data_IF_689854936267
#
_entry.id   IF_689854936267
#
_cell.length_a   1.000
_cell.length_b   1.000
_cell.length_c   1.000
_cell.angle_alpha   90.00
_cell.angle_beta   90.00
_cell.angle_gamma   90.00
#
_symmetry.space_group_name_H-M   'P 1'
#
loop_
_entity.id
_entity.type
_entity.pdbx_description
1 polymer ?
#
# COMPACT_ATOMS: atom_id res chain seq x y z
N UNK A 1 0.86 18.84 16.26
CA UNK A 1 -0.91 18.83 16.89
C UNK A 1 -0.97 17.77 17.56
N UNK A 2 -2.30 18.23 18.54
CA UNK A 2 -2.15 17.13 19.94
C UNK A 2 -3.04 15.80 18.87
N UNK A 3 -3.19 15.31 19.65
CA UNK A 3 -3.85 13.99 19.75
C UNK A 3 -5.68 14.00 19.19
N UNK A 4 -6.45 15.22 19.67
CA UNK A 4 -7.79 15.41 19.35
C UNK A 4 -7.78 16.29 18.02
N UNK A 5 -6.84 17.13 18.13
CA UNK A 5 -6.64 17.67 16.67
C UNK A 5 -6.77 16.58 14.90
N UNK A 6 -5.83 15.36 15.49
CA UNK A 6 -5.63 14.43 14.62
C UNK A 6 -6.92 13.80 14.16
N UNK A 7 -7.69 13.24 15.67
CA UNK A 7 -8.98 12.97 15.17
C UNK A 7 -9.79 13.71 14.39
N UNK A 8 -10.08 14.82 14.73
CA UNK A 8 -10.89 15.82 14.32
C UNK A 8 -10.45 15.86 12.70
N UNK A 9 -9.48 15.50 12.30
CA UNK A 9 -8.70 16.21 10.90
C UNK A 9 -9.11 14.47 10.38
N UNK A 10 -8.89 13.69 10.90
CA UNK A 10 -9.17 12.52 10.06
C UNK A 10 -10.04 11.56 10.11
N UNK A 11 -11.14 11.44 11.46
CA UNK A 11 -11.91 10.84 11.44
C UNK A 11 -12.74 11.04 10.21
N UNK A 12 -13.65 11.97 9.85
CA UNK A 12 -14.62 12.32 8.79
C UNK A 12 -13.66 11.68 7.55
N UNK A 13 -12.66 11.27 7.54
CA UNK A 13 -11.79 11.04 6.17
C UNK A 13 -11.78 9.70 5.93
N UNK A 14 -12.25 8.66 6.66
CA UNK A 14 -11.41 6.90 7.04
C UNK A 14 -12.67 6.46 5.83
N UNK A 15 -13.82 6.54 5.93
CA UNK A 15 -14.60 6.18 4.55
C UNK A 15 -14.10 6.32 3.74
N UNK A 16 -13.74 7.60 3.07
CA UNK A 16 -13.20 7.54 1.72
C UNK A 16 -11.45 6.86 1.41
N UNK A 17 -11.26 7.29 2.39
CA UNK A 17 -9.50 6.11 2.52
C UNK A 17 -9.98 4.50 2.61
N UNK A 18 -10.84 4.05 3.17
CA UNK A 18 -11.26 2.70 3.20
C UNK A 18 -12.31 2.54 1.48
N UNK A 19 -12.75 3.38 1.50
CA UNK A 19 -13.55 3.01 -0.20
C UNK A 19 -12.26 3.05 -1.32
N UNK A 20 -11.37 4.11 -1.02
CA UNK A 20 -9.79 4.26 -2.17
C UNK A 20 -9.42 2.56 -1.59
N UNK A 21 -9.22 2.54 -0.28
CA UNK A 21 -8.61 1.13 -0.27
C UNK A 21 -8.64 -0.23 -0.95
N UNK A 22 -9.93 -0.28 -1.20
CA UNK A 22 -10.87 -1.16 -1.84
C UNK A 22 -10.49 -1.06 -3.30
N UNK A 23 -10.37 0.10 -4.26
CA UNK A 23 -10.43 0.32 -5.32
C UNK A 23 -8.76 0.14 -5.84
N UNK A 24 -7.91 0.34 -5.30
CA UNK A 24 -6.68 0.00 -5.16
C UNK A 24 -6.35 -1.35 -4.95
N UNK A 25 -6.80 -2.06 -3.91
CA UNK A 25 -6.38 -3.61 -3.75
C UNK A 25 -7.31 -4.45 -4.64
N UNK A 26 -8.41 -3.72 -5.10
CA UNK A 26 -8.89 -5.04 -6.45
C UNK A 26 -8.11 -4.75 -7.74
N UNK A 27 -7.55 -3.73 -8.32
CA UNK A 27 -6.86 -3.14 -9.21
C UNK A 27 -5.42 -4.28 -9.21
N UNK A 28 -4.61 -3.99 -7.57
CA UNK A 28 -3.65 -5.01 -7.51
C UNK A 28 -3.50 -6.40 -7.72
N UNK A 29 -5.37 -6.90 -7.02
CA UNK A 29 -5.20 -8.09 -6.67
C UNK A 29 -5.88 -8.87 -8.15
N UNK A 30 -5.83 -7.91 -9.58
CA UNK A 30 -6.03 -8.42 -10.99
C UNK A 30 -4.91 -8.57 -11.70
N UNK A 31 -3.70 -8.07 -10.83
CA UNK A 31 -2.04 -8.26 -11.86
C UNK A 31 -1.71 -9.78 -11.15
N UNK A 32 -1.41 -10.33 -12.58
CA UNK A 32 -0.69 -12.09 -12.14
C UNK A 32 0.24 -12.22 -11.06
N UNK A 33 -0.47 -13.22 -10.62
CA UNK A 33 1.18 -13.55 -9.05
C UNK A 33 0.88 -12.54 -8.03
N UNK A 34 0.61 -11.45 -8.09
CA UNK A 34 0.06 -10.60 -6.78
C UNK A 34 -1.20 -11.01 -5.39
N UNK A 35 -1.35 -10.72 -4.98
CA UNK A 35 -2.44 -10.99 -3.80
C UNK A 35 -2.77 -9.82 -2.32
N UNK A 36 -3.48 -9.73 -2.75
CA UNK A 36 -4.12 -8.49 -1.41
C UNK A 36 -4.53 -9.32 -0.22
N UNK A 37 -4.11 -9.06 0.81
CA UNK A 37 -4.68 -9.77 2.10
C UNK A 37 -5.07 -8.69 3.73
N UNK A 38 -6.20 -8.69 3.56
CA UNK A 38 -7.82 -9.40 3.08
C UNK A 38 -7.90 -9.15 2.12
N UNK A 39 -9.10 -9.88 1.05
CA UNK A 39 -9.33 -9.37 -0.17
C UNK A 39 -10.80 -9.61 0.38
N UNK A 40 -11.76 -8.93 0.21
CA UNK A 40 -11.33 -7.03 0.10
C UNK A 40 -10.75 -7.03 1.60
N UNK A 41 -9.95 -5.50 1.56
CA UNK A 41 -9.67 -5.14 2.61
C UNK A 41 -10.89 -4.86 3.32
N UNK A 42 -10.75 -4.58 4.89
CA UNK A 42 -11.64 -4.42 5.70
C UNK A 42 -11.71 -2.44 6.08
N UNK A 43 -10.57 -2.39 6.47
CA UNK A 43 -10.16 -0.85 6.09
C UNK A 43 -9.28 -0.24 4.96
N UNK A 44 -9.13 0.96 5.56
CA UNK A 44 -7.82 1.73 4.51
C UNK A 44 -6.44 1.17 4.44
N UNK A 45 -5.97 0.13 5.06
CA UNK A 45 -4.86 -1.06 4.90
C UNK A 45 -4.99 -2.32 4.56
N UNK A 46 -4.00 -2.68 3.71
CA UNK A 46 -3.90 -4.09 3.76
C UNK A 46 -2.68 -4.40 3.29
N UNK A 47 -2.38 -6.08 3.08
CA UNK A 47 -1.10 -6.83 2.71
C UNK A 47 -1.12 -6.70 1.30
N UNK A 48 0.08 -6.11 0.91
CA UNK A 48 0.16 -6.52 -0.78
C UNK A 48 1.69 -7.97 -0.58
N UNK A 49 1.26 -9.07 -1.60
CA UNK A 49 2.27 -10.22 -1.81
C UNK A 49 2.51 -10.08 -2.97
N UNK A 50 4.17 -10.18 -3.68
CA UNK A 50 4.42 -9.70 -4.39
C UNK A 50 5.28 -10.76 -5.08
N UNK A 51 5.38 -11.77 -6.26
CA UNK A 51 6.35 -12.80 -6.36
C UNK A 51 7.59 -12.24 -6.90
N UNK A 52 8.06 -11.96 -6.18
CA UNK A 52 9.85 -11.37 -6.11
C UNK A 52 10.24 -10.99 -4.93
N UNK A 53 11.60 -11.50 -4.49
CA UNK A 53 12.54 -11.67 -3.10
C UNK A 53 11.90 -10.13 -2.68
N UNK A 54 12.19 -9.96 -1.57
CA UNK A 54 12.31 -8.89 -0.42
C UNK A 54 13.28 -8.01 -0.76
N UNK A 55 14.74 -8.61 -0.74
CA UNK A 55 15.65 -8.06 -0.97
C UNK A 55 15.46 -6.93 -2.27
N UNK A 56 15.25 -7.68 -3.72
CA UNK A 56 14.80 -6.99 -5.05
C UNK A 56 13.65 -6.05 -4.53
N UNK A 57 12.43 -6.68 -4.22
CA UNK A 57 11.53 -4.97 -3.95
C UNK A 57 12.23 -3.83 -3.04
N UNK A 58 13.08 -4.18 -2.23
CA UNK A 58 13.48 -2.78 -1.26
C UNK A 58 14.67 -2.22 -2.22
N UNK A 59 15.45 -2.83 -3.24
CA UNK A 59 16.23 -2.62 -4.26
C UNK A 59 15.14 -1.12 -5.07
N UNK A 60 14.21 -1.54 -5.95
CA UNK A 60 13.33 -1.36 -6.48
C UNK A 60 12.53 -0.02 -5.92
N UNK A 61 12.26 -0.28 -4.64
CA UNK A 61 11.42 0.95 -3.47
C UNK A 61 12.76 1.68 -3.65
N UNK A 62 13.44 1.78 -3.24
CA UNK A 62 14.96 2.42 -3.13
C UNK A 62 15.34 3.23 -4.75
N UNK A 63 15.26 2.91 -5.72
CA UNK A 63 15.65 3.18 -7.01
C UNK A 63 14.57 4.35 -7.23
N UNK A 64 13.44 3.89 -6.97
CA UNK A 64 11.64 4.44 -6.87
C UNK A 64 11.93 6.12 -6.53
N UNK A 65 12.53 5.25 -5.21
CA UNK A 65 12.26 7.53 -4.40
C UNK A 65 13.71 7.89 -4.60
N UNK A 66 14.80 7.32 -5.05
CA UNK A 66 16.57 8.04 -5.56
C UNK A 66 15.49 8.84 -6.95
N UNK A 67 14.58 8.21 -8.10
CA UNK A 67 13.90 9.30 -9.00
C UNK A 67 13.18 10.03 -8.82
N UNK A 68 12.24 9.77 -7.96
CA UNK A 68 10.88 10.30 -7.67
C UNK A 68 10.68 11.66 -6.38
N UNK A 69 12.07 11.85 -5.79
CA UNK A 69 12.16 12.16 -4.66
C UNK A 69 11.21 11.74 -3.59
N UNK A 70 11.14 10.82 -3.86
CA UNK A 70 9.67 10.12 -2.70
C UNK A 70 9.77 8.84 -2.33
N UNK A 71 9.84 8.78 -0.90
CA UNK A 71 9.71 7.76 -0.37
C UNK A 71 8.72 6.91 0.20
N UNK A 72 8.25 5.91 -0.37
CA UNK A 72 7.50 5.00 0.30
C UNK A 72 6.92 4.69 1.62
N UNK A 73 7.93 4.77 2.35
CA UNK A 73 8.49 4.07 3.60
C UNK A 73 7.90 2.33 3.56
N UNK A 74 7.68 1.56 2.62
CA UNK A 74 7.47 0.33 2.68
C UNK A 74 8.86 -0.36 2.99
N UNK A 75 8.57 -1.14 3.98
CA UNK A 75 9.31 -2.24 4.29
C UNK A 75 9.26 -3.92 4.19
N UNK A 76 9.60 -4.16 2.84
CA UNK A 76 9.75 -5.35 1.88
C UNK A 76 9.89 -6.41 3.42
N UNK A 77 8.80 -7.56 3.81
CA UNK A 77 9.43 -8.59 4.27
C UNK A 77 9.42 -9.83 3.75
N UNK A 78 9.13 -11.02 4.56
CA UNK A 78 9.14 -12.36 3.66
C UNK A 78 7.59 -12.14 3.44
N UNK A 79 7.12 -12.60 2.15
CA UNK A 79 5.44 -13.17 1.89
C UNK A 79 5.27 -14.35 2.57
N UNK A 80 4.21 -14.69 3.24
CA UNK A 80 3.61 -15.64 4.03
C UNK A 80 2.65 -16.59 3.13
N UNK A 81 2.14 -16.13 1.79
CA UNK A 81 0.91 -16.47 1.02
C UNK A 81 1.91 -16.97 -0.79
N UNK A 82 3.54 -16.27 -0.47
CA UNK A 82 3.96 -16.83 -1.99
C UNK A 82 5.58 -17.11 -1.68
N UNK A 83 5.86 -18.44 -1.85
CA UNK A 83 6.69 -18.76 -1.24
C UNK A 83 8.01 -18.02 -2.25
N UNK A 84 9.04 -17.37 -1.55
CA UNK A 84 9.99 -16.64 -2.09
C UNK A 84 9.71 -15.30 -2.20
N UNK A 85 8.76 -14.66 -2.44
CA UNK A 85 8.25 -13.81 -2.64
C UNK A 85 8.06 -12.54 -1.58
N UNK A 86 7.66 -11.63 -1.21
CA UNK A 86 7.92 -10.27 -1.07
C UNK A 86 6.34 -9.61 -0.33
N UNK A 87 6.10 -9.18 1.19
CA UNK A 87 5.10 -8.76 1.63
C UNK A 87 5.16 -7.10 1.89
N UNK A 88 4.29 -5.72 1.43
CA UNK A 88 4.32 -4.59 2.05
C UNK A 88 3.24 -4.57 2.41
N UNK A 89 2.84 -3.86 3.58
CA UNK A 89 1.92 -2.89 3.70
C UNK A 89 0.99 -1.90 3.24
N UNK A 90 -0.12 -1.79 2.32
CA UNK A 90 -0.71 -0.35 2.25
C UNK A 90 -1.48 0.18 3.00
N UNK A 91 -1.36 1.57 3.14
CA UNK A 91 -2.04 2.72 4.23
C UNK A 91 -2.56 3.76 3.61
N UNK A 92 -3.69 3.59 2.96
CA UNK A 92 -3.97 5.33 2.57
C UNK A 92 -4.63 6.13 3.83
N UNK A 93 -3.88 6.97 3.50
CA UNK A 93 -4.12 8.49 4.16
C UNK A 93 -3.71 9.85 3.39
N UNK A 94 -3.29 10.72 3.67
CA UNK A 94 -3.81 11.72 3.69
C UNK A 94 -2.22 11.89 2.47
N UNK A 95 -0.97 11.39 2.59
CA UNK A 95 -0.02 11.01 1.59
C UNK A 95 -0.67 10.46 0.10
N UNK A 96 -1.64 9.92 -0.16
CA UNK A 96 -2.16 9.30 -1.07
C UNK A 96 -2.85 10.10 -1.84
N UNK A 97 -3.30 11.40 -1.58
CA UNK A 97 -4.51 12.15 -1.99
C UNK A 97 -3.91 12.79 -3.43
N UNK A 98 -2.84 12.96 -3.94
CA UNK A 98 -2.49 13.67 -5.08
C UNK A 98 -1.73 12.40 -5.77
N UNK A 99 -2.11 10.93 -5.99
CA UNK A 99 -2.08 10.07 -6.90
C UNK A 99 -3.54 9.46 -6.96
N UNK A 100 -3.15 9.11 -8.47
CA UNK A 100 -4.10 8.18 -9.12
C UNK A 100 -3.83 6.56 -8.70
N UNK A 101 -5.19 6.22 -8.16
CA UNK A 101 -4.70 4.46 -8.57
C UNK A 101 -4.41 3.79 -10.08
N UNK A 102 -4.52 4.63 -10.96
CA UNK A 102 -4.22 4.87 -12.24
C UNK A 102 -2.61 3.95 -12.46
N UNK A 103 -1.96 4.34 -11.51
CA UNK A 103 -0.34 4.57 -11.75
C UNK A 103 0.35 3.65 -10.79
N UNK A 104 -0.68 2.70 -10.07
CA UNK A 104 -0.24 1.44 -9.40
C UNK A 104 0.19 -0.19 -10.19
N UNK A 105 -0.18 0.24 -11.18
CA UNK A 105 0.01 -1.03 -11.97
C UNK A 105 0.97 -0.80 -13.86
#
# INVERSE_FOLDING_TARGET
>A
MSAWQGLRQQLPRMAAYRERALALAARLAAQPGWRVAPEPPQVNAFQLHLPVAPERLREGLLQVAREQAFWLGARPVASQQLAGGAMVEVVIGDAADGWADGEAV
#
